data_IF_175474956426
#
_entry.id   IF_175474956426
#
_cell.length_a   1.000
_cell.length_b   1.000
_cell.length_c   1.000
_cell.angle_alpha   90.00
_cell.angle_beta   90.00
_cell.angle_gamma   90.00
#
_symmetry.space_group_name_H-M   'P 1'
#
loop_
_entity.id
_entity.type
_entity.pdbx_description
1 polymer ?
#
# COMPACT_ATOMS: atom_id res chain seq x y z
N UNK A 1 -57.40 91.38 68.65
CA UNK A 1 -58.08 91.25 66.83
C UNK A 1 -56.45 90.57 66.14
N UNK A 2 -56.53 89.35 66.03
CA UNK A 2 -55.76 88.05 65.63
C UNK A 2 -55.82 88.24 64.03
N UNK A 3 -55.04 88.55 63.14
CA UNK A 3 -54.69 88.28 61.55
C UNK A 3 -53.83 86.96 62.08
N UNK A 4 -53.95 85.87 61.44
CA UNK A 4 -54.02 84.17 61.47
C UNK A 4 -52.98 84.58 59.77
N UNK A 5 -51.34 84.37 60.01
CA UNK A 5 -50.44 84.55 58.81
C UNK A 5 -50.53 83.02 58.29
N UNK A 6 -50.89 82.55 57.10
CA UNK A 6 -51.09 81.10 56.95
C UNK A 6 -49.65 80.98 55.72
N UNK A 7 -48.25 80.43 56.41
CA UNK A 7 -47.62 79.85 55.64
C UNK A 7 -47.73 78.75 55.20
N UNK A 8 -47.93 78.81 53.00
CA UNK A 8 -47.76 77.55 52.36
C UNK A 8 -46.42 77.57 52.19
N UNK A 9 -46.07 76.27 52.76
CA UNK A 9 -44.21 75.23 52.39
C UNK A 9 -44.85 74.83 50.83
N UNK A 10 -44.72 75.42 50.10
CA UNK A 10 -44.23 74.31 48.80
C UNK A 10 -42.91 73.55 48.60
N UNK A 11 -43.35 72.15 48.89
CA UNK A 11 -42.23 71.43 48.76
C UNK A 11 -42.04 71.01 47.00
N UNK A 12 -41.05 71.23 46.67
CA UNK A 12 -40.67 70.85 45.48
C UNK A 12 -39.98 69.42 45.43
N UNK A 13 -41.06 68.46 44.98
CA UNK A 13 -40.43 67.21 44.75
C UNK A 13 -39.28 67.31 43.44
N UNK A 14 -38.37 67.37 43.65
CA UNK A 14 -37.56 67.39 42.40
C UNK A 14 -37.32 66.00 42.22
N UNK A 15 -37.91 65.10 41.27
CA UNK A 15 -38.05 64.07 40.86
C UNK A 15 -36.73 63.15 40.30
N UNK A 16 -35.74 63.08 40.77
CA UNK A 16 -34.47 62.60 39.93
C UNK A 16 -35.09 61.26 39.49
N UNK A 17 -34.97 61.36 38.44
CA UNK A 17 -35.25 60.61 36.93
C UNK A 17 -33.87 60.18 37.08
N UNK A 18 -33.70 58.78 37.79
CA UNK A 18 -32.19 57.48 37.45
C UNK A 18 -32.92 57.20 36.36
N UNK A 19 -31.95 57.72 35.04
CA UNK A 19 -32.78 56.99 33.81
C UNK A 19 -31.66 55.88 33.98
N UNK A 20 -32.32 54.55 33.60
CA UNK A 20 -31.19 53.33 33.70
C UNK A 20 -29.99 53.63 32.31
N UNK A 21 -28.94 53.41 33.09
CA UNK A 21 -27.43 53.46 32.29
C UNK A 21 -28.29 52.18 31.35
N UNK A 22 -27.76 52.54 29.62
CA UNK A 22 -27.82 51.29 29.30
C UNK A 22 -26.90 50.31 28.78
N UNK A 23 -27.86 49.29 29.62
CA UNK A 23 -26.60 47.79 29.66
C UNK A 23 -25.47 47.45 28.46
N UNK A 24 -24.76 47.89 28.73
CA UNK A 24 -23.50 47.78 27.73
C UNK A 24 -23.89 45.83 27.56
N UNK A 25 -24.33 45.85 26.75
CA UNK A 25 -24.25 44.14 26.44
C UNK A 25 -22.17 44.01 26.27
N UNK A 26 -22.08 43.31 26.84
CA UNK A 26 -20.45 42.92 26.49
C UNK A 26 -20.66 41.96 25.90
N UNK A 27 -20.81 42.18 24.16
CA UNK A 27 -20.39 41.08 23.44
C UNK A 27 -19.75 40.26 23.93
N UNK A 28 -20.33 39.09 24.71
CA UNK A 28 -19.19 38.00 24.93
C UNK A 28 -18.27 37.50 23.19
N UNK A 29 -17.00 38.39 23.51
CA UNK A 29 -16.16 37.42 22.32
C UNK A 29 -15.98 37.20 22.40
N UNK A 30 -16.06 35.20 21.76
CA UNK A 30 -15.97 34.03 21.80
C UNK A 30 -14.54 33.68 22.47
N UNK A 31 -13.85 33.29 23.57
CA UNK A 31 -13.04 33.27 24.32
C UNK A 31 -12.45 31.88 23.31
N UNK A 32 -11.46 32.39 22.38
CA UNK A 32 -11.17 31.40 21.52
C UNK A 32 -9.77 30.90 22.32
N UNK A 33 -10.01 29.57 22.67
CA UNK A 33 -8.57 29.33 23.74
C UNK A 33 -7.42 29.55 22.10
N UNK A 34 -6.17 29.93 22.65
CA UNK A 34 -4.91 30.33 21.50
C UNK A 34 -4.65 28.56 21.54
N UNK A 35 -4.80 27.96 20.15
CA UNK A 35 -4.45 26.51 20.19
C UNK A 35 -3.00 26.66 20.29
N UNK A 36 -2.64 25.87 20.77
CA UNK A 36 -1.29 25.48 20.58
C UNK A 36 -0.73 24.43 19.24
N UNK A 37 -0.95 25.09 18.19
CA UNK A 37 -0.19 24.49 17.24
C UNK A 37 1.18 23.12 17.36
N UNK A 38 1.85 23.43 17.81
CA UNK A 38 3.04 23.19 18.03
C UNK A 38 3.35 21.52 19.36
N UNK A 39 2.60 21.97 20.14
CA UNK A 39 1.82 20.63 21.07
C UNK A 39 0.75 19.82 20.07
N UNK A 40 -0.55 19.77 18.99
CA UNK A 40 -0.92 19.51 18.89
C UNK A 40 -0.34 18.70 17.51
N UNK A 41 0.59 19.11 16.99
CA UNK A 41 1.62 18.84 15.70
C UNK A 41 2.45 17.28 16.32
N UNK A 42 2.32 17.63 17.45
CA UNK A 42 3.47 16.62 18.37
C UNK A 42 2.58 15.27 18.82
N UNK A 43 1.61 15.73 19.12
CA UNK A 43 0.34 14.94 19.76
C UNK A 43 0.11 13.83 18.31
N UNK A 44 0.12 14.45 17.23
CA UNK A 44 0.25 14.17 16.09
C UNK A 44 1.01 13.27 15.79
N UNK A 45 2.35 13.67 15.71
CA UNK A 45 3.46 12.48 15.51
C UNK A 45 3.46 11.31 16.20
N UNK A 46 3.13 11.71 17.51
CA UNK A 46 3.25 10.58 18.48
C UNK A 46 2.08 9.78 18.22
N UNK A 47 0.82 10.07 17.55
CA UNK A 47 -0.21 8.99 17.70
C UNK A 47 0.12 8.61 16.04
N UNK A 48 1.08 9.02 15.36
CA UNK A 48 1.63 8.49 14.15
C UNK A 48 2.48 7.46 14.35
N UNK A 49 3.03 7.56 15.27
CA UNK A 49 4.02 6.50 15.78
C UNK A 49 2.86 5.47 16.12
N UNK A 50 2.57 5.61 16.78
CA UNK A 50 1.24 4.46 17.30
C UNK A 50 0.77 3.70 16.45
N UNK A 51 0.09 4.15 15.16
CA UNK A 51 -0.36 4.19 14.56
C UNK A 51 0.57 3.44 13.65
N UNK A 52 1.90 3.48 13.43
CA UNK A 52 2.78 2.78 12.48
C UNK A 52 2.94 1.35 13.42
N UNK A 53 3.50 1.43 14.62
CA UNK A 53 3.40 -0.07 15.38
C UNK A 53 2.25 -0.87 15.31
N UNK A 54 0.68 -0.30 15.21
CA UNK A 54 -0.27 -1.11 15.08
C UNK A 54 -0.60 -1.37 13.59
N UNK A 55 0.24 -1.06 12.67
CA UNK A 55 0.43 -1.46 11.20
C UNK A 55 1.55 -2.76 11.14
N UNK A 56 2.23 -2.56 12.10
CA UNK A 56 3.55 -3.70 12.02
C UNK A 56 3.00 -5.03 12.65
N UNK A 57 2.07 -4.89 13.82
CA UNK A 57 1.34 -6.08 14.21
C UNK A 57 0.22 -6.12 13.60
N UNK A 58 -0.03 -5.58 12.25
CA UNK A 58 -1.52 -6.21 11.14
C UNK A 58 -2.32 -5.66 12.20
N UNK A 59 -2.62 -4.63 12.43
CA UNK A 59 -3.77 -4.08 13.45
C UNK A 59 -4.37 -3.02 12.37
N UNK A 60 -4.68 -3.04 11.33
CA UNK A 60 -4.79 -2.19 10.51
C UNK A 60 -6.05 -1.37 10.56
N UNK A 61 -7.10 -1.47 11.19
CA UNK A 61 -8.10 -1.06 11.48
C UNK A 61 -7.94 0.04 12.13
N UNK A 62 -7.36 -0.38 13.10
CA UNK A 62 -6.90 0.48 14.13
C UNK A 62 -5.38 1.63 14.16
N UNK A 63 -4.88 1.35 13.47
CA UNK A 63 -3.61 2.08 12.40
C UNK A 63 -4.20 3.21 11.69
N UNK A 64 -5.47 2.71 10.66
CA UNK A 64 -6.04 3.52 10.29
C UNK A 64 -6.60 4.86 10.81
N UNK A 65 -7.19 4.42 11.83
CA UNK A 65 -8.27 5.37 13.11
C UNK A 65 -7.08 6.25 13.30
N UNK A 66 -6.65 5.79 13.82
CA UNK A 66 -4.82 6.64 14.61
C UNK A 66 -4.44 7.02 13.63
N UNK A 67 -3.96 7.04 12.87
CA UNK A 67 -2.97 7.59 11.60
C UNK A 67 -4.28 8.89 11.23
N UNK A 68 -5.66 8.31 10.80
CA UNK A 68 -6.36 9.49 10.40
C UNK A 68 -6.77 10.84 11.54
N UNK A 69 -6.68 10.28 12.74
CA UNK A 69 -6.54 11.24 14.02
C UNK A 69 -5.46 12.16 14.12
N UNK A 70 -3.94 11.77 14.11
CA UNK A 70 -2.92 12.13 13.56
C UNK A 70 -2.78 12.90 12.79
N UNK A 71 -3.75 13.17 11.64
CA UNK A 71 -3.43 13.70 10.31
C UNK A 71 -4.55 15.15 10.57
N UNK A 72 -5.24 15.05 11.40
CA UNK A 72 -6.23 16.19 11.86
C UNK A 72 -5.37 16.92 12.80
N UNK A 73 -4.46 16.53 13.46
CA UNK A 73 -3.93 17.51 15.17
C UNK A 73 -2.36 17.90 13.76
N UNK A 74 -1.91 16.65 13.34
CA UNK A 74 -0.61 17.54 12.36
C UNK A 74 -1.10 17.49 10.72
N UNK A 75 -1.74 18.28 10.39
CA UNK A 75 -2.35 18.59 9.16
C UNK A 75 -1.43 18.76 8.08
N UNK A 76 0.30 19.61 8.28
CA UNK A 76 0.79 20.09 7.46
C UNK A 76 2.40 19.22 7.70
N UNK A 77 2.13 18.02 8.61
CA UNK A 77 3.34 17.10 8.80
C UNK A 77 3.22 16.09 7.48
N UNK A 78 4.77 16.21 6.59
CA UNK A 78 5.26 15.00 5.87
C UNK A 78 4.78 13.70 6.79
N UNK A 79 4.76 13.14 7.26
CA UNK A 79 5.53 12.24 7.62
C UNK A 79 4.44 11.60 8.54
N UNK A 80 3.32 12.27 8.67
CA UNK A 80 1.94 12.02 9.49
C UNK A 80 1.20 12.07 8.32
N UNK A 81 1.22 12.41 7.04
CA UNK A 81 0.17 12.29 5.72
C UNK A 81 0.65 11.07 5.16
N UNK A 82 2.24 10.89 4.81
CA UNK A 82 2.56 9.77 4.46
C UNK A 82 2.46 8.29 4.92
N UNK A 83 2.14 8.26 6.31
CA UNK A 83 1.67 7.28 7.08
C UNK A 83 0.37 6.54 7.21
N UNK A 84 -0.43 7.68 6.79
CA UNK A 84 -1.86 7.61 6.24
C UNK A 84 -2.10 7.36 4.77
N UNK A 85 -1.26 7.90 3.92
CA UNK A 85 -1.70 7.54 2.57
C UNK A 85 -0.64 6.14 2.61
N UNK A 86 0.36 5.47 2.87
CA UNK A 86 0.67 4.47 2.88
C UNK A 86 -0.54 3.01 3.46
N UNK A 87 -1.08 3.26 4.48
CA UNK A 87 -2.55 2.71 4.74
C UNK A 87 -3.38 2.97 4.46
N UNK A 88 -3.78 4.01 3.37
CA UNK A 88 -4.76 3.84 2.27
C UNK A 88 -4.16 2.95 0.92
N UNK A 89 -3.07 3.06 0.65
CA UNK A 89 -2.60 1.81 -0.20
C UNK A 89 -2.66 0.38 0.22
N UNK A 90 -2.18 0.43 1.29
CA UNK A 90 -2.50 -1.24 1.77
C UNK A 90 -3.45 -1.60 1.96
N UNK A 91 -5.11 -0.76 2.82
CA UNK A 91 -6.39 -0.62 2.08
C UNK A 91 -6.95 -1.09 1.06
N UNK A 92 -6.21 -0.74 -0.69
CA UNK A 92 -6.82 -0.57 -1.47
C UNK A 92 -7.38 1.19 -1.75
N UNK A 93 -7.19 1.38 -1.28
CA UNK A 93 -7.91 3.22 -1.26
C UNK A 93 -6.62 3.83 -2.21
N UNK A 94 -6.99 3.39 -3.21
CA UNK A 94 -5.36 4.48 -3.70
C UNK A 94 -5.64 5.47 -4.21
N UNK A 95 -6.88 6.48 -4.60
CA UNK A 95 -6.84 7.81 -5.03
C UNK A 95 -7.18 8.30 -3.51
N UNK A 96 -7.27 8.12 -2.18
CA UNK A 96 -6.95 8.48 -1.37
C UNK A 96 -5.48 8.34 -0.61
N UNK A 97 -4.82 7.80 -1.12
CA UNK A 97 -3.26 7.47 -0.59
C UNK A 97 -2.77 8.48 -1.81
N UNK A 98 -3.22 8.31 -3.23
CA UNK A 98 -2.64 9.46 -3.74
C UNK A 98 -2.69 10.62 -3.19
N UNK A 99 -3.68 11.44 -2.79
CA UNK A 99 -4.22 12.54 -2.66
C UNK A 99 -3.41 13.56 -1.65
N UNK A 100 -3.37 11.93 -0.22
CA UNK A 100 -2.29 12.66 0.96
C UNK A 100 -0.71 12.48 0.88
N UNK A 101 -0.25 11.56 -0.21
CA UNK A 101 1.20 11.51 -0.51
C UNK A 101 1.77 12.38 -1.26
N UNK A 102 0.44 13.30 -2.87
CA UNK A 102 1.17 13.93 -3.49
C UNK A 102 1.11 15.45 -2.45
N UNK A 103 0.14 15.73 -1.20
CA UNK A 103 0.56 16.84 -0.49
C UNK A 103 1.87 16.27 0.09
N UNK A 104 1.86 15.24 0.82
CA UNK A 104 3.47 14.79 1.74
C UNK A 104 4.37 14.82 0.92
N UNK A 105 4.42 15.08 -0.38
CA UNK A 105 5.47 15.07 -1.20
C UNK A 105 5.90 16.82 -1.81
N UNK A 106 4.71 17.52 -1.83
CA UNK A 106 4.88 18.90 -1.99
C UNK A 106 5.48 19.60 -0.31
N UNK A 107 5.39 19.34 0.41
CA UNK A 107 6.23 19.64 2.14
C UNK A 107 7.16 18.58 1.95
N UNK A 108 7.82 18.08 1.75
CA UNK A 108 9.09 17.03 2.02
C UNK A 108 9.25 16.34 0.45
N UNK A 109 9.68 17.19 -0.55
CA UNK A 109 9.90 16.26 -2.16
C UNK A 109 10.76 15.68 -2.32
N UNK A 110 11.89 14.91 -1.58
CA UNK A 110 13.04 14.36 -1.53
C UNK A 110 12.97 13.08 -0.76
N UNK A 111 11.92 13.46 0.32
CA UNK A 111 11.68 12.21 0.90
C UNK A 111 11.29 10.99 0.51
N UNK A 112 12.67 10.00 0.63
CA UNK A 112 12.87 8.67 -0.22
C UNK A 112 11.19 7.53 0.27
N UNK A 113 10.95 7.93 1.55
CA UNK A 113 9.72 6.63 1.85
C UNK A 113 8.34 7.46 1.29
N UNK A 114 8.42 8.80 0.97
CA UNK A 114 6.99 9.37 0.35
C UNK A 114 7.29 8.88 -1.02
N UNK A 115 8.46 8.78 -1.86
CA UNK A 115 8.92 8.68 -2.79
C UNK A 115 8.24 6.95 -3.63
N UNK A 116 8.90 6.48 -2.10
CA UNK A 116 8.54 5.31 -2.89
C UNK A 116 7.17 4.79 -2.37
N UNK A 117 6.52 5.63 -1.88
CA UNK A 117 4.73 4.71 -1.53
C UNK A 117 3.96 5.87 -2.73
N UNK A 118 4.62 7.14 -3.55
CA UNK A 118 3.94 7.23 -4.84
C UNK A 118 4.59 6.56 -5.81
N UNK A 119 5.41 5.99 -5.61
CA UNK A 119 5.67 4.77 -6.72
C UNK A 119 4.83 3.49 -6.79
N UNK A 120 4.80 2.63 -5.43
CA UNK A 120 3.97 1.61 -5.12
C UNK A 120 2.46 2.37 -5.99
N UNK A 121 1.96 3.43 -5.26
CA UNK A 121 0.71 4.35 -5.53
C UNK A 121 0.44 3.86 -7.26
N UNK A 122 1.27 4.14 -7.89
CA UNK A 122 1.17 4.78 -9.41
C UNK A 122 1.01 2.85 -9.95
N UNK A 123 2.08 2.10 -9.27
CA UNK A 123 2.12 1.04 -9.75
C UNK A 123 0.73 -0.07 -9.50
N UNK A 124 -0.07 0.42 -8.51
CA UNK A 124 -1.17 -0.27 -8.30
C UNK A 124 -2.21 0.73 -9.22
N UNK A 125 -2.03 1.67 -9.65
CA UNK A 125 -3.00 2.74 -10.76
C UNK A 125 -2.59 2.17 -11.97
N UNK A 126 -1.58 1.45 -12.68
CA UNK A 126 -0.94 1.23 -13.46
C UNK A 126 -0.65 2.20 -14.39
N UNK A 127 -0.16 3.32 -13.36
CA UNK A 127 0.98 4.61 -13.96
C UNK A 127 1.97 4.05 -13.96
N UNK A 128 2.69 3.03 -14.89
CA UNK A 128 3.92 2.40 -14.67
C UNK A 128 4.85 3.33 -15.04
N UNK A 129 5.05 4.18 -15.89
CA UNK A 129 6.10 5.80 -16.06
C UNK A 129 6.54 6.66 -15.10
N UNK A 130 5.17 6.62 -14.09
CA UNK A 130 4.98 7.53 -13.19
C UNK A 130 5.58 6.79 -11.93
N UNK A 131 5.11 5.37 -11.85
CA UNK A 131 5.95 4.45 -10.90
C UNK A 131 7.36 4.52 -10.84
N UNK A 132 8.05 4.08 -12.22
CA UNK A 132 9.46 4.06 -12.27
C UNK A 132 10.11 5.69 -12.34
N UNK A 133 9.80 6.90 -12.21
CA UNK A 133 10.11 8.12 -12.31
C UNK A 133 10.38 8.55 -10.70
N UNK A 134 8.94 8.11 -10.08
CA UNK A 134 9.25 8.21 -8.26
C UNK A 134 9.69 7.01 -7.55
N UNK A 135 10.05 6.17 -7.78
CA UNK A 135 11.35 4.73 -7.32
C UNK A 135 12.48 5.64 -7.65
N UNK A 136 12.64 5.58 -9.13
CA UNK A 136 13.86 6.01 -9.65
C UNK A 136 14.50 7.23 -8.31
N UNK A 137 14.00 8.25 -7.86
CA UNK A 137 14.13 9.63 -7.17
C UNK A 137 14.54 9.16 -6.24
N UNK A 138 13.52 8.12 -5.41
CA UNK A 138 13.94 7.55 -3.92
C UNK A 138 14.88 7.18 -4.09
N UNK A 139 15.07 6.10 -4.83
CA UNK A 139 16.66 5.31 -4.90
C UNK A 139 17.66 6.52 -4.87
N UNK A 140 17.60 7.50 -5.56
CA UNK A 140 19.15 8.01 -5.88
C UNK A 140 19.24 8.40 -4.14
N UNK A 141 18.17 8.63 -3.40
CA UNK A 141 18.61 9.12 -2.15
C UNK A 141 19.05 7.78 -0.64
N UNK A 142 18.30 6.49 -1.49
CA UNK A 142 18.39 5.49 -1.08
C UNK A 142 18.64 3.82 -1.64
N UNK A 143 20.26 3.95 -2.57
CA UNK A 143 20.06 3.42 -3.34
C UNK A 143 19.96 1.59 -3.25
N UNK A 144 20.25 1.00 -1.73
CA UNK A 144 19.48 -0.36 -1.41
C UNK A 144 18.77 -0.83 -0.99
N UNK A 145 17.35 -0.04 -1.36
CA UNK A 145 16.21 0.10 -0.53
C UNK A 145 15.66 -1.14 -1.39
N UNK A 146 16.07 -2.56 -0.76
CA UNK A 146 14.93 -3.68 -1.69
C UNK A 146 14.01 -3.67 -2.45
N UNK A 147 13.09 -3.34 -1.28
CA UNK A 147 11.54 -2.99 -2.01
C UNK A 147 11.46 -2.41 -2.76
N UNK A 148 11.91 -1.21 -2.79
CA UNK A 148 11.79 0.25 -3.73
C UNK A 148 13.01 -0.69 -5.20
N UNK A 149 13.35 -1.24 -5.33
CA UNK A 149 14.61 -1.89 -6.49
C UNK A 149 13.75 -3.07 -6.65
N UNK A 150 12.49 -3.74 -5.94
CA UNK A 150 11.86 -4.51 -6.25
C UNK A 150 10.62 -4.01 -7.47
N UNK A 151 9.59 -3.36 -6.48
CA UNK A 151 9.03 -2.35 -7.13
C UNK A 151 9.14 -1.51 -8.25
N UNK A 152 10.47 -1.04 -8.55
CA UNK A 152 11.19 -0.49 -10.11
C UNK A 152 10.82 -1.68 -10.62
N UNK A 153 11.82 -2.75 -10.75
CA UNK A 153 11.99 -4.16 -11.27
C UNK A 153 10.16 -4.50 -12.22
N UNK A 154 8.99 -4.80 -10.97
CA UNK A 154 7.78 -4.50 -11.71
C UNK A 154 7.46 -3.39 -12.64
N UNK A 155 7.62 -2.86 -12.32
CA UNK A 155 7.21 -0.97 -13.17
C UNK A 155 8.09 -1.66 -14.28
N UNK A 156 9.50 -1.77 -14.79
CA UNK A 156 10.05 -1.94 -15.45
C UNK A 156 9.20 -3.28 -16.14
N UNK A 157 9.23 -4.24 -15.88
CA UNK A 157 8.63 -5.18 -16.57
C UNK A 157 7.33 -4.86 -17.08
N UNK A 158 6.12 -4.65 -16.56
CA UNK A 158 4.74 -4.03 -16.58
C UNK A 158 5.06 -3.23 -18.10
N UNK A 159 6.42 -2.05 -18.28
CA UNK A 159 6.84 -1.58 -19.21
C UNK A 159 7.23 -2.69 -20.52
N UNK A 160 7.73 -3.74 -20.49
CA UNK A 160 8.29 -4.88 -21.84
C UNK A 160 9.42 -4.15 -21.63
N UNK A 161 10.04 -3.95 -20.62
CA UNK A 161 11.73 -3.31 -20.56
C UNK A 161 12.78 -4.41 -19.90
N UNK A 162 12.68 -5.40 -19.91
CA UNK A 162 12.67 -7.25 -19.69
C UNK A 162 14.53 -6.83 -19.15
N UNK A 163 15.43 -6.46 -19.75
CA UNK A 163 17.05 -5.96 -19.14
C UNK A 163 17.00 -5.43 -18.09
N UNK A 164 16.05 -4.37 -18.06
CA UNK A 164 15.94 -3.09 -17.05
C UNK A 164 15.66 -4.24 -15.52
N UNK A 165 14.38 -4.56 -15.98
CA UNK A 165 13.65 -5.27 -14.73
C UNK A 165 14.29 -6.58 -14.30
N UNK A 166 15.19 -7.26 -15.03
CA UNK A 166 16.14 -8.07 -14.13
C UNK A 166 17.28 -7.44 -13.77
N UNK A 167 18.15 -6.47 -14.17
CA UNK A 167 18.83 -5.35 -13.40
C UNK A 167 18.63 -5.03 -12.01
N UNK A 168 17.18 -4.14 -12.05
CA UNK A 168 16.37 -4.26 -10.38
C UNK A 168 15.91 -5.31 -10.11
N UNK A 169 15.50 -6.30 -10.21
CA UNK A 169 15.94 -7.83 -9.27
C UNK A 169 16.68 -8.52 -8.66
N UNK A 170 18.06 -8.21 -9.75
CA UNK A 170 19.55 -8.30 -9.36
C UNK A 170 19.77 -7.62 -8.39
N UNK A 171 19.69 -6.05 -8.25
CA UNK A 171 20.32 -5.12 -7.34
C UNK A 171 19.62 -5.38 -5.83
N UNK A 172 17.92 -5.56 -6.18
CA UNK A 172 17.03 -6.13 -4.89
C UNK A 172 17.61 -6.82 -4.47
N UNK A 173 17.93 -8.18 -4.89
CA UNK A 173 18.95 -9.56 -4.12
C UNK A 173 20.46 -9.01 -3.64
N UNK A 174 20.65 -8.18 -4.21
CA UNK A 174 22.04 -7.39 -3.57
C UNK A 174 22.29 -6.48 -2.88
N UNK A 175 20.77 -6.46 -2.39
CA UNK A 175 20.62 -4.99 -1.26
C UNK A 175 19.88 -6.63 -0.42
N UNK A 176 19.44 -7.40 -0.68
CA UNK A 176 18.94 -8.30 0.44
C UNK A 176 18.80 -9.38 -0.21
N UNK A 177 19.64 -10.54 0.29
CA UNK A 177 20.20 -12.28 -0.32
C UNK A 177 19.18 -12.80 -0.22
N UNK A 178 18.23 -12.68 1.11
CA UNK A 178 16.98 -13.45 0.94
C UNK A 178 15.78 -13.02 0.53
N UNK A 179 15.58 -12.33 -0.30
CA UNK A 179 14.43 -11.22 -1.10
C UNK A 179 14.25 -12.30 -2.31
N UNK A 180 13.73 -13.07 -1.71
CA UNK A 180 13.06 -14.28 -2.75
C UNK A 180 11.94 -13.89 -3.83
N UNK A 181 11.63 -12.90 -3.35
CA UNK A 181 10.19 -12.43 -4.41
C UNK A 181 10.80 -11.77 -5.69
N UNK A 182 11.83 -11.00 -5.26
CA UNK A 182 12.82 -10.83 -6.53
C UNK A 182 12.99 -11.87 -7.65
N UNK A 183 13.81 -12.92 -6.91
CA UNK A 183 14.26 -13.98 -7.81
C UNK A 183 13.00 -14.57 -8.34
N UNK A 184 12.40 -15.10 -7.93
CA UNK A 184 10.53 -15.54 -8.67
C UNK A 184 10.85 -14.49 -9.88
N UNK A 185 10.76 -13.36 -9.80
CA UNK A 185 10.07 -12.06 -10.61
C UNK A 185 11.54 -12.50 -11.74
N UNK A 186 12.34 -12.60 -11.82
CA UNK A 186 13.56 -12.66 -12.58
C UNK A 186 13.21 -14.25 -13.00
N UNK A 187 12.58 -15.40 -12.77
CA UNK A 187 12.10 -16.62 -13.38
C UNK A 187 10.77 -15.99 -14.14
N UNK A 188 10.04 -15.41 -13.92
CA UNK A 188 8.77 -14.84 -14.77
C UNK A 188 9.34 -14.33 -16.11
N UNK A 189 10.33 -12.94 -15.91
CA UNK A 189 10.81 -12.46 -16.89
C UNK A 189 11.52 -13.12 -17.76
N UNK A 190 12.36 -14.53 -17.19
CA UNK A 190 13.44 -15.50 -18.41
C UNK A 190 12.11 -16.32 -18.70
N UNK A 191 11.40 -16.66 -18.57
CA UNK A 191 10.08 -17.72 -18.98
C UNK A 191 9.32 -16.76 -20.14
N UNK A 192 9.25 -15.49 -19.94
CA UNK A 192 8.50 -14.73 -21.50
C UNK A 192 9.97 -14.58 -22.45
N UNK A 193 11.03 -14.51 -21.89
CA UNK A 193 12.38 -14.61 -22.89
C UNK A 193 12.21 -15.80 -23.52
N UNK A 194 11.90 -16.70 -23.13
CA UNK A 194 11.95 -18.49 -23.60
C UNK A 194 13.01 -19.35 -22.74
N UNK A 195 13.39 -19.06 -21.75
CA UNK A 195 14.71 -19.43 -21.26
C UNK A 195 14.09 -20.32 -20.13
N UNK A 196 13.22 -21.38 -20.73
CA UNK A 196 12.41 -22.06 -19.65
C UNK A 196 13.15 -22.77 -18.63
N UNK A 197 14.55 -22.83 -18.96
CA UNK A 197 15.31 -23.78 -17.56
C UNK A 197 16.05 -23.24 -17.24
N UNK A 198 16.04 -22.00 -17.21
CA UNK A 198 16.77 -21.27 -16.54
C UNK A 198 15.19 -20.37 -15.78
N UNK A 199 14.06 -20.19 -15.83
CA UNK A 199 13.08 -19.54 -15.02
C UNK A 199 13.00 -20.76 -13.96
N UNK A 200 13.13 -21.92 -14.49
CA UNK A 200 12.66 -23.18 -13.47
C UNK A 200 14.06 -22.97 -12.20
N UNK A 201 15.45 -22.86 -12.81
CA UNK A 201 16.11 -22.98 -11.92
C UNK A 201 15.89 -21.59 -11.08
N UNK A 202 15.31 -20.46 -11.36
CA UNK A 202 15.22 -19.06 -10.52
C UNK A 202 14.01 -19.58 -9.54
N UNK A 203 12.85 -20.35 -10.09
CA UNK A 203 12.04 -20.38 -9.06
C UNK A 203 12.37 -21.74 -8.11
N UNK A 204 13.23 -22.67 -7.98
CA UNK A 204 13.70 -23.41 -7.32
C UNK A 204 14.79 -22.60 -6.17
N UNK A 205 15.32 -21.84 -6.65
CA UNK A 205 16.13 -21.13 -5.67
C UNK A 205 15.07 -19.86 -5.28
N UNK A 206 14.09 -19.35 -5.55
CA UNK A 206 13.21 -18.76 -4.62
C UNK A 206 12.88 -19.73 -3.89
N UNK A 207 11.92 -20.66 -3.66
CA UNK A 207 11.10 -21.82 -2.99
C UNK A 207 11.92 -22.09 -2.57
N UNK A 208 13.59 -22.58 -2.59
CA UNK A 208 14.65 -23.06 -1.26
C UNK A 208 14.49 -21.64 -0.54
N UNK A 209 15.26 -20.23 -0.60
CA UNK A 209 15.17 -19.37 0.10
C UNK A 209 13.97 -19.43 0.58
N UNK A 210 12.46 -19.38 0.15
CA UNK A 210 11.27 -19.31 1.24
C UNK A 210 10.58 -20.39 2.10
N UNK A 211 11.47 -21.04 2.61
CA UNK A 211 10.90 -22.49 3.01
C UNK A 211 10.49 -23.27 2.18
N UNK A 212 10.39 -23.32 1.14
CA UNK A 212 9.89 -24.43 0.56
C UNK A 212 8.66 -24.63 0.45
N UNK A 213 8.14 -23.97 0.74
CA UNK A 213 6.06 -23.37 1.12
C UNK A 213 5.58 -22.97 0.23
N UNK A 214 5.73 -22.00 -0.32
CA UNK A 214 5.55 -20.45 -1.73
C UNK A 214 4.93 -21.68 -2.56
N UNK A 215 3.62 -21.22 -2.36
CA UNK A 215 2.67 -21.85 -3.83
C UNK A 215 3.06 -21.11 -4.95
N UNK A 216 3.56 -19.87 -5.47
CA UNK A 216 3.49 -19.49 -6.68
C UNK A 216 4.92 -19.69 -7.25
N UNK A 217 5.91 -20.28 -7.58
CA UNK A 217 6.98 -20.78 -7.54
C UNK A 217 7.05 -22.06 -7.79
N UNK A 218 6.22 -22.86 -7.40
CA UNK A 218 5.69 -24.30 -7.14
C UNK A 218 5.04 -24.12 -8.27
N UNK A 219 4.09 -23.59 -8.18
CA UNK A 219 2.91 -23.49 -9.28
C UNK A 219 3.76 -23.09 -10.72
N UNK A 220 4.49 -22.51 -10.93
CA UNK A 220 5.04 -22.07 -11.96
C UNK A 220 6.22 -23.07 -12.69
N UNK A 221 6.77 -23.49 -11.47
CA UNK A 221 7.64 -24.91 -12.01
C UNK A 221 6.53 -26.06 -12.58
N UNK A 222 5.75 -26.59 -11.81
CA UNK A 222 4.82 -27.34 -12.49
C UNK A 222 4.10 -27.19 -13.63
N UNK A 223 3.84 -26.48 -13.93
CA UNK A 223 3.13 -25.82 -15.05
C UNK A 223 4.13 -26.06 -16.17
N UNK A 224 5.25 -25.61 -16.13
CA UNK A 224 6.73 -25.72 -17.07
C UNK A 224 7.48 -27.26 -17.41
N UNK A 225 7.45 -27.90 -16.19
CA UNK A 225 7.81 -28.84 -16.05
C UNK A 225 6.73 -29.58 -16.48
N UNK A 226 5.97 -29.90 -16.42
CA UNK A 226 4.53 -30.55 -17.10
C UNK A 226 4.36 -30.20 -18.61
N UNK A 227 4.83 -29.10 -19.24
CA UNK A 227 4.82 -28.57 -20.68
C UNK A 227 5.77 -29.35 -21.00
N UNK A 228 7.51 -28.76 -20.62
CA UNK A 228 8.64 -29.80 -20.97
C UNK A 228 8.57 -31.60 -21.22
N UNK A 229 7.79 -32.03 -19.97
CA UNK A 229 7.63 -33.12 -19.79
C UNK A 229 6.53 -33.76 -21.25
N UNK A 230 6.03 -32.84 -21.82
CA UNK A 230 4.67 -33.49 -22.87
C UNK A 230 3.76 -34.27 -22.34
N UNK A 231 3.35 -33.50 -21.38
CA UNK A 231 2.55 -34.62 -20.36
C UNK A 231 1.01 -34.56 -21.16
N UNK A 232 0.47 -34.15 -21.80
CA UNK A 232 -1.13 -33.99 -22.42
C UNK A 232 -0.99 -35.31 -23.25
N UNK A 233 0.50 -35.68 -24.04
CA UNK A 233 0.61 -36.99 -24.95
C UNK A 233 0.55 -38.65 -23.97
N UNK A 234 -0.63 -39.13 -24.62
CA UNK A 234 -1.05 -40.15 -23.61
C UNK A 234 -0.05 -41.02 -23.46
N UNK A 235 1.60 -41.25 -24.29
CA UNK A 235 2.68 -42.14 -24.37
C UNK A 235 3.39 -41.28 -23.04
N UNK A 236 3.31 -39.83 -22.77
CA UNK A 236 4.10 -39.24 -21.28
C UNK A 236 3.16 -39.03 -19.97
N UNK A 237 1.43 -39.22 -19.99
CA UNK A 237 1.17 -38.84 -18.77
C UNK A 237 1.02 -39.68 -17.68
N UNK A 238 1.71 -41.09 -18.18
CA UNK A 238 2.15 -41.70 -16.29
C UNK A 238 3.84 -41.66 -16.13
N UNK A 239 4.41 -40.60 -16.91
CA UNK A 239 5.88 -40.37 -16.34
C UNK A 239 6.28 -39.97 -15.31
N UNK A 240 7.15 -40.17 -14.51
CA UNK A 240 7.67 -40.03 -13.57
C UNK A 240 7.58 -38.30 -12.86
N UNK A 241 8.11 -37.67 -14.58
CA UNK A 241 8.37 -36.20 -14.40
C UNK A 241 6.87 -35.93 -14.63
N UNK A 242 6.04 -36.28 -15.37
CA UNK A 242 4.81 -35.64 -15.21
C UNK A 242 4.10 -36.06 -13.84
N UNK A 243 3.78 -36.98 -13.52
CA UNK A 243 3.29 -37.29 -12.36
C UNK A 243 3.98 -35.99 -10.90
N UNK A 244 5.41 -36.09 -10.85
CA UNK A 244 5.52 -35.02 -9.80
C UNK A 244 5.30 -33.62 -10.28
N UNK A 245 4.79 -32.98 -11.42
CA UNK A 245 4.89 -31.93 -11.85
C UNK A 245 3.24 -31.87 -11.47
N UNK A 246 2.18 -32.68 -11.95
CA UNK A 246 0.84 -32.66 -11.96
C UNK A 246 1.08 -32.42 -9.95
N UNK A 247 1.22 -33.63 -8.97
CA UNK A 247 1.51 -33.34 -7.96
C UNK A 247 1.84 -32.17 -7.08
N UNK A 248 3.27 -31.90 -7.24
CA UNK A 248 3.63 -30.02 -6.86
C UNK A 248 2.35 -29.08 -7.33
N UNK A 249 2.07 -29.20 -8.53
CA UNK A 249 0.72 -28.04 -9.13
C UNK A 249 -0.34 -27.82 -8.24
N UNK A 250 -0.87 -29.32 -8.11
CA UNK A 250 -2.11 -29.31 -7.19
C UNK A 250 -2.02 -29.40 -5.53
N UNK A 251 -0.83 -29.53 -5.52
CA UNK A 251 -0.53 -28.97 -3.96
C UNK A 251 0.00 -27.36 -3.92
N UNK A 252 0.24 -26.63 -4.79
CA UNK A 252 0.14 -25.25 -4.44
C UNK A 252 -1.17 -24.55 -4.91
N UNK A 253 -2.06 -25.07 -6.05
CA UNK A 253 -3.63 -24.78 -5.50
C UNK A 253 -4.14 -25.24 -4.32
N UNK A 254 -4.42 -25.97 -3.73
CA UNK A 254 -4.73 -26.43 -2.24
C UNK A 254 -4.18 -25.76 -1.30
N UNK A 255 -2.66 -25.20 -1.62
CA UNK A 255 -2.34 -24.28 -0.82
C UNK A 255 -2.73 -23.04 -0.14
N UNK A 256 -2.95 -22.72 -2.16
CA UNK A 256 -3.63 -20.93 -2.01
C UNK A 256 -4.68 -21.11 -3.36
N UNK A 257 -6.25 -21.72 -3.21
CA UNK A 257 -7.02 -21.77 -4.12
C UNK A 257 -6.77 -20.11 -5.17
N UNK A 258 -6.54 -19.37 -4.44
CA UNK A 258 -6.37 -18.08 -5.48
C UNK A 258 -5.42 -17.85 -6.81
N UNK A 259 -4.31 -19.12 -7.09
CA UNK A 259 -3.78 -18.84 -7.55
C UNK A 259 -4.59 -20.03 -8.93
N UNK A 260 -6.06 -20.28 -8.79
CA UNK A 260 -6.74 -21.05 -9.55
C UNK A 260 -7.62 -20.30 -11.06
N UNK A 261 -7.56 -18.97 -10.26
CA UNK A 261 -8.10 -17.54 -10.83
C UNK A 261 -7.09 -16.92 -11.47
N UNK A 262 -6.88 -16.98 -13.16
CA UNK A 262 -6.42 -16.06 -13.91
C UNK A 262 -6.12 -14.62 -13.91
N UNK A 263 -6.86 -13.67 -13.86
CA UNK A 263 -6.67 -12.55 -12.82
C UNK A 263 -6.01 -12.59 -12.01
N UNK A 264 -6.14 -13.17 -10.78
CA UNK A 264 -4.79 -13.42 -9.63
C UNK A 264 -3.38 -13.49 -10.24
N UNK A 265 -3.33 -14.56 -11.39
CA UNK A 265 -2.07 -15.02 -11.78
C UNK A 265 -1.26 -13.68 -13.04
N UNK A 266 -2.26 -13.01 -13.67
CA UNK A 266 -2.05 -11.55 -14.30
C UNK A 266 -1.92 -10.68 -13.15
N UNK A 267 -2.17 -10.26 -12.17
CA UNK A 267 -1.92 -9.19 -10.84
C UNK A 267 -0.68 -9.91 -10.25
N UNK A 268 -0.41 -11.44 -10.18
CA UNK A 268 1.18 -11.41 -9.79
C UNK A 268 2.32 -11.81 -10.95
N UNK A 269 2.19 -10.79 -12.37
CA UNK A 269 2.80 -10.47 -13.11
C UNK A 269 2.78 -11.39 -13.82
N UNK A 270 2.53 -12.68 -13.92
CA UNK A 270 2.58 -13.85 -15.22
C UNK A 270 2.05 -13.49 -16.54
N UNK A 271 2.93 -13.65 -17.11
CA UNK A 271 3.20 -12.95 -18.50
C UNK A 271 2.11 -13.91 -19.85
N UNK A 272 2.01 -13.38 -21.31
CA UNK A 272 1.35 -14.20 -21.85
C UNK A 272 1.38 -15.75 -22.28
N UNK A 273 2.91 -15.94 -22.06
CA UNK A 273 3.41 -17.43 -22.18
C UNK A 273 3.52 -18.23 -20.94
N UNK A 274 3.78 -17.69 -20.05
CA UNK A 274 3.56 -18.59 -19.21
C UNK A 274 1.82 -18.82 -18.94
N UNK A 275 1.29 -17.65 -18.73
CA UNK A 275 -0.58 -17.89 -18.71
C UNK A 275 -1.33 -18.56 -19.53
N UNK A 276 -0.56 -19.12 -20.92
CA UNK A 276 -1.27 -20.10 -22.26
C UNK A 276 -0.47 -21.29 -22.05
N UNK A 277 0.80 -21.88 -20.86
CA UNK A 277 1.53 -22.73 -20.44
C UNK A 277 0.16 -23.04 -19.04
N UNK A 278 -0.12 -22.27 -18.33
CA UNK A 278 -1.01 -22.56 -17.29
C UNK A 278 -2.43 -23.20 -17.87
N UNK A 279 -2.90 -22.49 -18.63
CA UNK A 279 -4.00 -23.06 -18.81
C UNK A 279 -4.16 -24.43 -20.13
N UNK A 280 -2.99 -24.87 -20.46
CA UNK A 280 -2.98 -26.20 -20.76
C UNK A 280 -2.70 -27.05 -19.62
N UNK A 281 -2.29 -26.64 -18.68
CA UNK A 281 -1.73 -27.37 -17.34
C UNK A 281 -2.97 -27.51 -16.59
N UNK A 282 -4.00 -26.30 -16.74
CA UNK A 282 -5.45 -26.72 -15.80
C UNK A 282 -6.32 -27.37 -16.68
N UNK A 283 -5.87 -27.79 -18.10
CA UNK A 283 -6.41 -28.56 -18.62
C UNK A 283 -6.29 -30.25 -18.51
N UNK A 284 -5.23 -30.74 -17.69
CA UNK A 284 -5.16 -31.92 -17.23
C UNK A 284 -6.50 -32.47 -16.59
N UNK A 285 -6.64 -33.58 -16.50
CA UNK A 285 -7.79 -34.43 -16.31
C UNK A 285 -8.22 -34.19 -15.04
N UNK A 286 -6.21 -34.47 -13.72
CA UNK A 286 -6.48 -34.06 -12.64
C UNK A 286 -6.50 -32.75 -12.08
N UNK A 287 -6.04 -32.07 -13.12
CA UNK A 287 -5.88 -30.90 -12.12
C UNK A 287 -7.57 -30.16 -12.42
N UNK A 288 -8.36 -30.28 -14.05
CA UNK A 288 -9.23 -30.35 -13.83
C UNK A 288 -10.42 -30.35 -13.19
N UNK A 289 -10.34 -31.78 -12.16
CA UNK A 289 -11.02 -32.23 -11.17
C UNK A 289 -10.55 -31.67 -9.75
N UNK A 290 -9.51 -31.15 -9.77
CA UNK A 290 -9.62 -30.24 -8.13
C UNK A 290 -9.91 -29.17 -8.25
N UNK A 291 -9.77 -28.29 -9.65
CA UNK A 291 -10.35 -26.79 -9.85
C UNK A 291 -11.96 -26.69 -9.50
N UNK A 292 -12.41 -27.96 -9.93
CA UNK A 292 -14.30 -28.29 -9.69
C UNK A 292 -14.43 -28.09 -8.29
N UNK A 293 -13.35 -28.42 -7.29
CA UNK A 293 -13.81 -28.66 -5.72
C UNK A 293 -13.12 -27.25 -5.10
N UNK A 294 -12.56 -26.19 -5.62
CA UNK A 294 -12.01 -25.47 -4.86
C UNK A 294 -12.89 -24.49 -5.35
#
# INVERSE_FOLDING_TARGET
MLKRISLLVAIALSGFVIAPKPAQAQALTPYVLPLDYELMTEQGRYLASEAQQLAEYRQFNRALTLAQLAVQLAPNDAQVLALLGGLYLQAGETERALTLLTRANSLAPEEPRILFALGATHLQRQDYLQASTYLERGLRREPNNANALFDLGNAYLLLQQHDEAIARYNASVAAQADFWPSINNIGLVLYEQGQADQAVAKWEEALALAGGEEPEPKLAIAVVRHAQGNCRAMVNAGSQQCQRALSMGMTALEQDSRYADEDFLRQNLWGHRLMQTTQQFFGAPAVRSLLAEL
#
